data_IF_483335362016
#
_entry.id   IF_483335362016
#
_cell.length_a   1.000
_cell.length_b   1.000
_cell.length_c   1.000
_cell.angle_alpha   90.00
_cell.angle_beta   90.00
_cell.angle_gamma   90.00
#
_symmetry.space_group_name_H-M   'P 1'
#
loop_
_entity.id
_entity.type
_entity.pdbx_description
1 polymer ?
#
# COMPACT_ATOMS: atom_id res chain seq x y z
N UNK A 1 6.62 -20.52 19.92
CA UNK A 1 6.01 -19.55 19.41
C UNK A 1 4.68 -19.56 19.09
N UNK A 2 4.27 -18.22 20.19
CA UNK A 2 2.70 -17.98 19.69
C UNK A 2 2.23 -18.09 18.22
N UNK A 3 1.11 -18.12 18.02
CA UNK A 3 0.75 -18.40 16.70
C UNK A 3 0.07 -16.88 16.20
N UNK A 4 0.25 -16.04 15.02
CA UNK A 4 -0.34 -14.75 14.89
C UNK A 4 -1.57 -14.81 14.64
N UNK A 5 -2.68 -14.47 15.58
CA UNK A 5 -3.87 -14.41 15.68
C UNK A 5 -5.15 -13.88 14.81
N UNK A 6 -4.30 -12.48 14.36
CA UNK A 6 -5.21 -12.31 13.19
C UNK A 6 -5.22 -12.75 11.17
N UNK A 7 -4.86 -14.25 11.97
CA UNK A 7 -4.48 -14.61 10.09
C UNK A 7 -5.68 -14.98 9.59
N UNK A 8 -6.72 -15.07 9.87
CA UNK A 8 -7.85 -14.72 9.25
C UNK A 8 -8.23 -12.95 8.58
N UNK A 9 -8.08 -12.12 9.44
CA UNK A 9 -8.34 -10.99 8.79
C UNK A 9 -7.41 -10.31 7.94
N UNK A 10 -5.96 -10.73 8.13
CA UNK A 10 -4.99 -10.45 7.12
C UNK A 10 -5.45 -11.19 5.93
N UNK A 11 -5.58 -12.85 5.45
CA UNK A 11 -6.17 -13.12 4.68
C UNK A 11 -7.49 -12.07 3.54
N UNK A 12 -8.36 -11.86 4.78
CA UNK A 12 -9.45 -11.06 4.35
C UNK A 12 -9.09 -9.40 4.04
N UNK A 13 -8.14 -9.07 4.49
CA UNK A 13 -7.43 -7.54 4.14
C UNK A 13 -7.01 -7.98 1.97
N UNK A 14 -6.01 -9.17 2.18
CA UNK A 14 -5.73 -9.30 0.80
C UNK A 14 -6.48 -9.35 -0.01
N UNK A 15 -7.76 -10.34 0.20
CA UNK A 15 -8.90 -10.38 -0.74
C UNK A 15 -10.08 -9.47 -0.66
N UNK A 16 -9.90 -8.51 -0.03
CA UNK A 16 -10.45 -7.28 -0.30
C UNK A 16 -9.58 -6.63 -1.22
N UNK A 17 -8.41 -6.58 -1.48
CA UNK A 17 -7.40 -5.95 -2.58
C UNK A 17 -7.49 -6.68 -3.79
N UNK A 18 -7.79 -7.52 -3.68
CA UNK A 18 -7.91 -7.92 -5.20
C UNK A 18 -9.28 -7.84 -5.58
N UNK A 19 -10.19 -8.10 -4.22
CA UNK A 19 -12.00 -7.37 -4.97
C UNK A 19 -12.02 -6.08 -5.49
N UNK A 20 -11.13 -5.23 -4.27
CA UNK A 20 -10.95 -3.46 -5.73
C UNK A 20 -10.40 -3.33 -6.22
N UNK A 21 -9.39 -3.83 -6.67
CA UNK A 21 -8.16 -3.76 -7.72
C UNK A 21 -8.77 -4.15 -8.92
N UNK A 22 -10.08 -5.86 -8.82
CA UNK A 22 -10.62 -6.19 -10.08
C UNK A 22 -11.82 -5.54 -10.41
N UNK A 23 -12.59 -4.49 -9.58
CA UNK A 23 -13.71 -3.83 -9.30
C UNK A 23 -13.85 -2.25 -10.15
N UNK A 24 -12.31 -1.52 -9.59
CA UNK A 24 -12.30 -0.32 -10.79
C UNK A 24 -12.05 -0.76 -12.25
N UNK A 25 -13.20 0.35 -12.61
CA UNK A 25 -13.27 0.11 -14.50
C UNK A 25 -11.69 0.36 -15.15
N UNK A 26 -11.49 1.17 -14.67
CA UNK A 26 -9.91 1.33 -15.62
C UNK A 26 -8.78 0.56 -15.80
N UNK A 27 -9.09 -0.32 -14.53
CA UNK A 27 -8.62 -1.62 -14.75
C UNK A 27 -8.71 -2.81 -14.85
N UNK A 28 -9.80 -2.88 -15.74
CA UNK A 28 -10.34 -4.06 -16.91
C UNK A 28 -9.55 -4.10 -17.91
N UNK A 29 -8.52 -3.22 -18.18
CA UNK A 29 -7.22 -3.16 -19.50
C UNK A 29 -6.03 -4.09 -18.87
N UNK A 30 -6.32 -4.28 -17.42
CA UNK A 30 -5.26 -5.08 -17.19
C UNK A 30 -5.96 -6.24 -16.54
N UNK A 31 -7.27 -6.97 -16.68
CA UNK A 31 -7.71 -8.05 -16.37
C UNK A 31 -7.14 -9.76 -16.09
N UNK A 32 -6.67 -9.59 -17.24
CA UNK A 32 -5.58 -10.98 -17.36
C UNK A 32 -4.88 -10.86 -16.22
N UNK A 33 -3.87 -9.85 -15.56
CA UNK A 33 -2.58 -9.51 -14.62
C UNK A 33 -3.58 -9.77 -13.56
N UNK A 34 -4.70 -9.38 -13.36
CA UNK A 34 -5.52 -9.41 -11.66
C UNK A 34 -6.01 -11.02 -11.88
N UNK A 35 -6.57 -11.76 -12.87
CA UNK A 35 -6.53 -12.81 -13.36
C UNK A 35 -5.53 -13.71 -12.38
N UNK A 36 -4.27 -13.87 -13.34
CA UNK A 36 -3.11 -13.83 -13.09
C UNK A 36 -2.71 -14.56 -11.28
N UNK A 37 -2.96 -12.89 -11.17
CA UNK A 37 -2.39 -12.44 -9.67
C UNK A 37 -3.24 -13.29 -8.55
N UNK A 38 -4.74 -12.97 -8.83
CA UNK A 38 -5.39 -13.83 -7.80
C UNK A 38 -4.97 -15.44 -7.96
N UNK A 39 -5.09 -15.99 -8.61
CA UNK A 39 -4.83 -17.10 -9.35
C UNK A 39 -4.04 -17.85 -8.35
N UNK A 40 -2.75 -17.04 -8.34
CA UNK A 40 -1.42 -16.96 -8.12
C UNK A 40 -1.37 -17.36 -6.82
N UNK A 41 -2.09 -16.21 -6.00
CA UNK A 41 -2.41 -16.81 -4.80
C UNK A 41 -3.13 -17.45 -4.09
N UNK A 42 -4.41 -18.21 -4.24
CA UNK A 42 -4.89 -19.20 -4.25
C UNK A 42 -4.34 -20.54 -4.51
N UNK A 43 -3.39 -20.66 -5.24
CA UNK A 43 -2.71 -21.68 -5.52
C UNK A 43 -0.95 -21.69 -4.89
N UNK A 44 -1.15 -20.56 -4.17
CA UNK A 44 0.21 -20.61 -3.32
C UNK A 44 0.42 -20.84 -1.66
N UNK A 45 -1.25 -21.75 -1.41
CA UNK A 45 -1.64 -21.98 -0.12
C UNK A 45 -1.54 -20.72 0.89
N UNK A 46 -2.17 -19.99 0.08
CA UNK A 46 -1.99 -18.23 0.64
C UNK A 46 -0.58 -18.37 1.63
N UNK A 47 0.18 -18.73 1.24
CA UNK A 47 2.32 -18.51 1.40
C UNK A 47 2.65 -17.49 0.62
N UNK A 48 2.76 -16.71 1.40
CA UNK A 48 3.65 -15.12 1.14
C UNK A 48 4.82 -15.57 -0.21
N UNK A 49 5.55 -16.20 0.65
CA UNK A 49 6.70 -16.80 0.08
C UNK A 49 6.66 -17.55 -1.40
N UNK A 50 5.48 -19.13 -1.02
CA UNK A 50 4.98 -19.61 -2.35
C UNK A 50 4.60 -18.44 -3.67
N UNK A 51 3.44 -17.38 -2.77
CA UNK A 51 3.39 -16.40 -3.81
C UNK A 51 3.85 -15.85 -4.50
N UNK A 52 5.23 -15.15 -4.14
CA UNK A 52 6.02 -14.27 -4.60
C UNK A 52 7.50 -15.17 -5.72
N UNK A 53 7.56 -16.30 -4.96
CA UNK A 53 8.09 -17.53 -6.21
C UNK A 53 7.18 -17.59 -7.31
N UNK A 54 5.87 -17.37 -7.22
CA UNK A 54 5.21 -17.72 -8.21
C UNK A 54 5.03 -16.48 -9.49
N UNK A 55 4.61 -15.49 -9.11
CA UNK A 55 4.79 -14.26 -9.39
C UNK A 55 5.93 -13.89 -10.17
N UNK A 56 7.35 -14.09 -9.82
CA UNK A 56 8.40 -13.65 -9.86
C UNK A 56 9.00 -14.43 -11.51
N UNK A 57 8.14 -16.24 -11.34
CA UNK A 57 8.36 -16.69 -12.57
C UNK A 57 8.11 -16.33 -13.45
N UNK A 58 7.12 -15.35 -13.64
CA UNK A 58 6.11 -15.11 -14.81
C UNK A 58 7.01 -13.58 -15.30
N UNK A 59 7.65 -13.23 -14.92
CA UNK A 59 8.10 -11.74 -15.38
C UNK A 59 7.35 -10.81 -15.31
N UNK A 60 6.41 -11.06 -14.77
CA UNK A 60 4.99 -9.54 -14.53
C UNK A 60 5.72 -8.56 -13.97
N UNK A 61 7.21 -8.27 -12.51
CA UNK A 61 8.31 -7.74 -11.86
C UNK A 61 8.39 -6.87 -12.96
N UNK A 62 9.01 -6.92 -14.17
CA UNK A 62 9.86 -6.39 -15.66
C UNK A 62 8.91 -5.72 -15.72
N UNK A 63 7.91 -5.73 -15.83
CA UNK A 63 7.00 -4.48 -16.46
C UNK A 63 7.38 -2.60 -15.92
N UNK A 64 7.56 -1.80 -16.68
CA UNK A 64 8.64 -0.73 -16.27
C UNK A 64 7.35 -0.03 -16.24
N UNK A 65 7.68 1.40 -15.37
CA UNK A 65 6.98 2.70 -15.09
C UNK A 65 6.63 3.68 -16.34
N UNK A 66 5.34 3.87 -16.72
CA UNK A 66 5.41 4.46 -17.61
C UNK A 66 4.59 5.75 -16.82
N UNK A 67 5.10 6.76 -15.63
CA UNK A 67 4.45 8.11 -15.11
C UNK A 67 4.52 9.17 -16.54
N UNK A 68 5.31 8.82 -17.06
CA UNK A 68 5.77 10.18 -18.18
C UNK A 68 6.10 9.63 -19.18
N UNK A 69 5.23 9.73 -20.10
CA UNK A 69 5.05 9.38 -21.91
C UNK A 69 5.86 10.40 -22.40
N UNK A 70 6.87 9.40 -23.25
CA UNK A 70 7.70 10.41 -24.10
C UNK A 70 6.78 10.72 -25.10
N UNK A 71 6.95 12.24 -26.08
CA UNK A 71 6.24 12.71 -27.09
C UNK A 71 6.01 11.27 -28.04
N UNK A 72 6.78 10.12 -28.65
CA UNK A 72 6.65 9.68 -29.59
C UNK A 72 6.08 8.50 -29.41
N UNK A 73 5.16 8.38 -27.99
CA UNK A 73 4.43 7.33 -27.30
C UNK A 73 3.05 8.01 -26.93
N UNK A 74 3.04 9.02 -26.69
CA UNK A 74 1.81 9.68 -26.36
C UNK A 74 0.22 9.04 -27.06
N UNK A 75 -0.15 9.02 -26.41
CA UNK A 75 -1.99 8.37 -26.55
C UNK A 75 -2.15 7.05 -27.38
N UNK A 76 -1.15 5.58 -26.66
CA UNK A 76 -1.07 4.82 -27.01
C UNK A 76 -1.79 4.10 -25.84
N UNK A 77 -2.95 2.89 -26.08
CA UNK A 77 -4.02 2.23 -25.56
C UNK A 77 -2.86 1.10 -24.61
N UNK A 78 -1.53 0.79 -25.24
CA UNK A 78 -0.14 -0.10 -24.84
C UNK A 78 0.46 1.17 -23.60
N UNK A 79 0.60 2.25 -23.50
CA UNK A 79 1.00 2.98 -22.61
C UNK A 79 0.47 3.02 -21.07
N UNK A 80 -1.32 2.95 -21.36
CA UNK A 80 -2.19 3.51 -20.43
C UNK A 80 -2.36 1.64 -19.94
N UNK A 81 -2.11 0.66 -20.41
CA UNK A 81 -2.05 -0.50 -19.79
C UNK A 81 -0.93 -1.07 -19.24
N UNK A 82 0.23 -0.49 -19.66
CA UNK A 82 1.40 -0.47 -18.48
C UNK A 82 1.50 0.01 -17.23
N UNK A 83 0.81 1.41 -17.59
CA UNK A 83 0.59 2.40 -16.65
C UNK A 83 -0.10 1.29 -15.54
N UNK A 84 -0.79 1.13 -15.64
CA UNK A 84 -2.15 0.66 -14.80
C UNK A 84 -1.80 -0.59 -14.28
N UNK A 85 -1.03 -1.91 -15.10
CA UNK A 85 -0.30 -2.42 -14.76
C UNK A 85 0.44 -2.74 -13.73
N UNK A 86 1.25 -1.48 -13.83
CA UNK A 86 2.21 -1.24 -12.81
C UNK A 86 2.16 -0.72 -11.37
N UNK A 87 0.61 -0.19 -11.32
CA UNK A 87 0.06 0.35 -10.50
C UNK A 87 -0.69 -0.47 -9.60
N UNK A 88 -0.81 -1.39 -10.20
CA UNK A 88 -1.64 -2.99 -9.25
C UNK A 88 -0.75 -3.60 -8.96
N UNK A 89 0.83 -4.04 -9.66
CA UNK A 89 1.84 -4.59 -9.42
C UNK A 89 2.40 -3.61 -7.65
N UNK A 90 2.45 -2.78 -7.87
CA UNK A 90 2.83 -1.83 -7.03
C UNK A 90 2.33 -1.58 -5.40
N UNK A 91 0.61 -1.65 -6.10
CA UNK A 91 -0.15 -1.88 -4.51
C UNK A 91 -0.44 -3.39 -4.12
N UNK A 92 -0.16 -4.37 -5.03
CA UNK A 92 -0.37 -5.77 -4.27
C UNK A 92 1.46 -6.03 -3.49
N UNK A 93 2.68 -5.60 -4.35
CA UNK A 93 3.58 -5.40 -3.56
C UNK A 93 3.95 -4.97 -2.14
N UNK A 94 3.41 -3.78 -2.24
CA UNK A 94 2.84 -3.11 -0.38
C UNK A 94 2.05 -3.72 0.20
N UNK A 95 0.83 -4.33 -0.48
CA UNK A 95 -0.19 -5.27 0.87
C UNK A 95 0.59 -6.17 1.41
N UNK A 96 1.32 -7.06 0.15
CA UNK A 96 1.85 -8.58 0.56
C UNK A 96 3.48 -8.03 1.51
N UNK A 97 4.05 -6.69 1.87
CA UNK A 97 4.76 -6.65 2.24
C UNK A 97 4.38 -6.50 3.32
N UNK A 98 3.55 -5.52 3.78
CA UNK A 98 3.06 -4.88 4.94
C UNK A 98 2.89 -6.09 6.02
N UNK A 99 1.50 -6.86 5.13
CA UNK A 99 0.92 -8.17 5.65
C UNK A 99 1.99 -8.83 6.22
N UNK A 100 2.95 -9.85 5.46
CA UNK A 100 4.09 -10.48 6.01
C UNK A 100 5.07 -9.78 7.36
N UNK A 101 5.56 -8.40 7.05
CA UNK A 101 6.08 -7.84 8.01
C UNK A 101 5.71 -7.54 9.72
N UNK A 102 4.09 -7.41 8.95
CA UNK A 102 3.43 -7.01 10.84
C UNK A 102 3.11 -8.24 10.93
N UNK A 103 2.83 -9.54 10.34
CA UNK A 103 2.73 -10.45 11.33
C UNK A 103 4.09 -10.85 12.08
N UNK A 104 4.84 -10.80 11.52
CA UNK A 104 6.30 -11.08 12.23
C UNK A 104 6.90 -9.95 13.18
N UNK A 105 6.82 -8.72 12.87
CA UNK A 105 6.62 -7.98 14.16
C UNK A 105 5.97 -8.01 15.28
N UNK A 106 4.20 -8.70 14.92
CA UNK A 106 3.40 -9.12 15.58
C UNK A 106 3.78 -9.73 16.66
N UNK A 107 3.96 -11.13 15.87
CA UNK A 107 4.73 -12.64 16.88
C UNK A 107 6.17 -12.22 17.91
N UNK A 108 6.75 -11.08 17.24
CA UNK A 108 8.30 -10.76 18.09
C UNK A 108 7.90 -9.95 19.50
N UNK A 109 6.35 -9.14 19.44
CA UNK A 109 6.19 -8.61 20.83
C UNK A 109 5.43 -9.90 21.65
N UNK A 110 6.74 -10.49 22.24
CA UNK A 110 6.68 -11.59 23.58
C UNK A 110 5.98 -11.20 24.83
N UNK A 111 4.27 -10.72 24.55
CA UNK A 111 3.17 -10.44 25.90
C UNK A 111 2.66 -11.53 26.12
N UNK A 112 3.28 -11.97 27.40
CA UNK A 112 1.97 -13.08 28.13
C UNK A 112 0.67 -12.36 28.31
N UNK A 113 0.07 -13.12 27.42
CA UNK A 113 -1.15 -13.05 27.34
C UNK A 113 -1.82 -12.49 26.01
N UNK A 114 -3.23 -12.04 25.63
CA UNK A 114 -3.91 -12.06 25.00
C UNK A 114 -4.48 -10.86 25.72
N UNK A 115 -3.54 -9.72 26.88
CA UNK A 115 -4.49 -9.71 27.72
C UNK A 115 -4.22 -7.78 28.44
N UNK A 116 -3.02 -7.27 27.09
CA UNK A 116 -2.81 -6.17 27.33
C UNK A 116 -3.37 -5.92 26.00
N UNK A 117 -4.67 -4.89 26.77
CA UNK A 117 -5.96 -4.12 25.90
C UNK A 117 -5.47 -2.85 26.67
N UNK A 118 -5.69 -2.16 25.69
CA UNK A 118 -4.94 -0.44 26.20
C UNK A 118 -6.80 0.43 26.68
N UNK A 119 -6.67 1.36 26.95
CA UNK A 119 -7.94 2.22 27.47
C UNK A 119 -8.92 2.22 26.28
N UNK A 120 -9.09 2.22 25.38
CA UNK A 120 -10.13 1.83 24.60
C UNK A 120 -10.55 0.65 23.98
N UNK A 121 -10.48 -0.53 24.84
CA UNK A 121 -10.49 -1.92 24.80
C UNK A 121 -9.59 -2.87 23.36
N UNK A 122 -8.22 -2.00 22.79
CA UNK A 122 -7.71 -2.60 21.54
C UNK A 122 -6.77 -3.41 22.19
N UNK A 123 -6.05 -4.42 21.22
CA UNK A 123 -4.43 -5.21 21.65
C UNK A 123 -3.24 -3.95 21.39
N UNK A 124 -3.19 -3.97 22.41
CA UNK A 124 -1.76 -2.72 22.76
C UNK A 124 -0.59 -3.49 21.48
N UNK A 125 -0.56 -4.94 20.91
CA UNK A 125 0.43 -5.31 20.29
C UNK A 125 -0.16 -4.53 18.64
N UNK A 126 -0.91 -4.81 18.11
CA UNK A 126 -1.61 -3.82 16.80
C UNK A 126 -0.64 -2.66 16.49
N UNK A 127 -0.38 -2.06 17.92
CA UNK A 127 -0.67 -0.51 17.95
C UNK A 127 0.97 -0.46 18.31
N UNK A 128 1.97 -1.16 18.76
CA UNK A 128 3.15 -1.65 18.74
C UNK A 128 3.86 -1.98 17.54
N UNK A 129 3.75 -2.82 16.98
CA UNK A 129 3.92 -3.42 15.46
C UNK A 129 3.34 -2.26 14.56
N UNK A 130 2.54 -1.65 14.49
CA UNK A 130 2.21 -0.51 13.61
C UNK A 130 3.53 0.83 13.42
N UNK A 131 3.42 1.01 14.59
CA UNK A 131 4.65 1.85 15.32
C UNK A 131 5.74 1.30 15.24
N UNK A 132 6.36 0.24 14.90
CA UNK A 132 7.69 -0.16 14.78
C UNK A 132 8.09 -0.47 12.95
N UNK A 133 6.98 -0.89 12.76
CA UNK A 133 7.35 -0.84 11.03
C UNK A 133 7.31 0.36 10.37
N UNK A 134 6.53 1.39 10.89
CA UNK A 134 6.31 2.92 10.02
C UNK A 134 7.66 3.29 10.95
N UNK A 135 8.40 3.00 11.60
CA UNK A 135 10.06 3.37 12.01
C UNK A 135 10.98 2.68 10.92
N UNK A 136 10.62 1.20 11.17
CA UNK A 136 11.68 0.88 9.67
C UNK A 136 11.45 1.15 8.24
N UNK A 137 10.22 1.34 8.15
CA UNK A 137 9.66 1.82 7.11
C UNK A 137 10.29 3.10 6.71
N UNK A 138 10.07 3.70 7.69
CA UNK A 138 10.45 5.64 6.92
C UNK A 138 12.07 5.48 7.35
N UNK A 139 13.17 4.68 7.82
CA UNK A 139 14.33 4.86 7.99
C UNK A 139 15.45 3.98 6.36
N UNK A 140 14.39 2.58 6.39
CA UNK A 140 14.05 2.13 4.58
C UNK A 140 14.09 3.29 3.57
N UNK A 141 13.28 4.03 3.48
CA UNK A 141 12.38 5.25 2.63
C UNK A 141 13.90 6.31 2.64
N UNK A 142 14.09 7.09 3.92
CA UNK A 142 15.58 7.49 3.87
C UNK A 142 16.50 7.24 3.28
N UNK A 143 16.59 5.94 3.79
CA UNK A 143 17.99 5.15 3.13
C UNK A 143 17.91 5.11 0.98
N UNK A 144 16.46 5.05 0.58
CA UNK A 144 16.64 4.81 -0.08
C UNK A 144 16.76 6.58 -1.36
N UNK A 145 16.20 7.03 -0.36
CA UNK A 145 16.07 8.84 -1.07
C UNK A 145 17.70 9.43 -1.35
N UNK A 146 18.27 8.74 0.05
CA UNK A 146 19.82 9.86 -0.12
C UNK A 146 20.67 8.40 -1.32
N UNK A 147 20.32 7.44 -1.54
CA UNK A 147 20.66 6.95 -2.38
C UNK A 147 20.90 6.85 -3.74
N UNK A 148 19.80 7.96 -4.07
CA UNK A 148 19.09 8.30 -5.27
C UNK A 148 19.44 9.52 -6.04
N UNK A 149 19.40 9.22 -6.93
CA UNK A 149 20.38 10.27 -7.45
C UNK A 149 18.71 10.71 -8.24
N UNK A 150 18.37 12.47 -7.69
CA UNK A 150 17.00 12.77 -8.61
C UNK A 150 17.39 13.71 -9.81
N UNK A 151 16.56 13.37 -10.36
CA UNK A 151 16.71 15.05 -11.73
C UNK A 151 17.40 16.32 -10.68
N UNK A 152 17.03 17.00 -11.58
CA UNK A 152 16.51 18.67 -10.51
C UNK A 152 15.50 19.11 -10.13
N UNK A 153 14.30 19.28 -11.31
CA UNK A 153 13.14 19.60 -11.17
C UNK A 153 12.44 18.46 -9.98
N UNK A 154 13.14 17.31 -9.34
CA UNK A 154 12.65 16.36 -8.09
C UNK A 154 13.63 16.38 -6.88
N UNK A 155 14.49 17.47 -7.41
CA UNK A 155 15.60 17.40 -5.70
C UNK A 155 14.55 17.86 -4.54
N UNK A 156 14.21 19.11 -4.83
CA UNK A 156 12.77 19.12 -3.66
C UNK A 156 12.46 18.21 -2.88
N UNK A 157 11.93 16.46 -3.50
CA UNK A 157 11.31 15.80 -2.62
C UNK A 157 12.62 15.16 -1.65
N UNK A 158 13.61 14.91 -1.98
CA UNK A 158 14.86 14.53 -1.53
C UNK A 158 14.99 15.47 -0.59
N UNK A 159 14.72 16.92 -0.41
CA UNK A 159 15.19 17.76 0.71
C UNK A 159 13.83 17.70 1.95
N UNK A 160 12.63 17.45 1.35
CA UNK A 160 11.62 17.54 2.23
C UNK A 160 11.65 16.31 2.98
N UNK A 161 11.24 14.92 2.43
CA UNK A 161 11.32 13.41 3.16
C UNK A 161 12.50 13.46 4.32
N UNK A 162 14.20 14.52 3.59
CA UNK A 162 14.78 14.61 5.04
C UNK A 162 14.84 16.05 5.86
N UNK A 163 13.83 16.62 5.43
CA UNK A 163 13.47 17.69 6.61
C UNK A 163 12.09 16.73 7.33
N UNK A 164 11.31 16.33 6.91
CA UNK A 164 10.23 15.35 7.52
C UNK A 164 10.76 14.58 8.56
N UNK A 165 12.16 13.76 8.15
CA UNK A 165 12.65 12.67 8.99
C UNK A 165 13.29 13.30 9.96
N UNK A 166 13.84 14.59 9.83
CA UNK A 166 14.20 15.43 11.17
C UNK A 166 13.58 15.72 11.86
N UNK A 167 12.64 16.40 11.91
CA UNK A 167 11.41 17.14 12.77
C UNK A 167 10.61 15.71 13.66
N UNK A 168 10.28 14.37 13.17
CA UNK A 168 9.40 13.81 13.22
C UNK A 168 10.03 12.80 14.52
N UNK A 169 11.97 12.94 15.04
CA UNK A 169 12.13 12.45 15.54
C UNK A 169 12.17 12.47 17.24
N UNK A 170 11.23 12.76 17.99
CA UNK A 170 11.16 13.06 19.28
C UNK A 170 10.23 12.86 20.21
N UNK A 171 9.04 12.45 19.83
CA UNK A 171 7.99 12.48 20.34
C UNK A 171 7.67 11.12 20.23
N UNK A 172 6.34 10.07 21.27
CA UNK A 172 5.89 9.49 21.28
C UNK A 172 4.46 9.28 20.40
N UNK A 173 3.78 10.55 20.46
CA UNK A 173 2.88 11.30 20.15
C UNK A 173 3.02 11.50 18.50
N UNK A 174 4.39 12.04 18.47
CA UNK A 174 4.78 12.31 16.89
C UNK A 174 4.85 11.37 15.92
N UNK A 175 5.36 10.38 16.75
CA UNK A 175 5.56 8.92 15.95
C UNK A 175 4.06 8.07 15.90
N UNK A 176 3.13 8.48 16.46
CA UNK A 176 1.80 7.72 16.55
C UNK A 176 1.07 8.58 14.36
N UNK A 177 1.27 9.43 14.23
CA UNK A 177 0.90 10.40 13.46
C UNK A 177 1.80 10.29 11.82
N UNK A 178 3.47 10.35 12.27
CA UNK A 178 4.32 10.30 11.66
C UNK A 178 3.42 9.77 9.93
N UNK A 179 2.99 8.50 10.16
CA UNK A 179 2.86 7.55 8.73
C UNK A 179 1.89 8.53 8.03
N UNK A 180 0.79 9.12 8.66
CA UNK A 180 -0.24 9.85 7.94
C UNK A 180 0.40 11.45 7.34
N UNK A 181 0.70 11.61 8.08
CA UNK A 181 1.61 12.94 7.81
C UNK A 181 2.23 12.73 6.70
N UNK A 182 2.98 11.38 6.58
CA UNK A 182 4.28 11.15 5.79
C UNK A 182 3.36 11.00 4.37
N UNK A 183 2.42 10.13 4.74
CA UNK A 183 1.41 9.92 3.42
C UNK A 183 1.15 11.14 2.63
N UNK A 184 0.32 12.19 3.58
CA UNK A 184 -0.08 13.69 3.23
C UNK A 184 0.92 13.71 2.12
N UNK A 185 2.22 14.41 2.96
CA UNK A 185 3.56 15.05 2.32
C UNK A 185 3.76 14.13 0.95
N UNK A 186 3.86 12.80 0.61
CA UNK A 186 3.65 12.08 -0.72
C UNK A 186 2.96 12.05 -1.36
N UNK A 187 1.40 12.02 -1.19
CA UNK A 187 0.27 12.38 -2.07
C UNK A 187 0.50 13.56 -2.85
N UNK A 188 1.14 14.80 -1.55
CA UNK A 188 0.83 16.26 -2.39
C UNK A 188 1.86 16.32 -3.23
N UNK A 189 3.54 15.52 -2.72
CA UNK A 189 4.48 15.56 -4.07
C UNK A 189 4.14 14.97 -5.10
N UNK A 190 3.27 13.96 -5.35
CA UNK A 190 3.10 13.12 -6.47
C UNK A 190 2.08 13.90 -7.41
N UNK A 191 1.21 14.95 -6.50
CA UNK A 191 0.08 15.52 -7.04
C UNK A 191 0.91 16.78 -7.62
N UNK A 192 1.66 17.64 -7.11
CA UNK A 192 2.40 18.25 -7.53
C UNK A 192 3.60 18.25 -8.66
N UNK A 193 3.99 16.84 -8.61
CA UNK A 193 4.57 16.55 -9.78
C UNK A 193 3.60 16.32 -11.29
N UNK A 194 2.44 15.59 -11.06
CA UNK A 194 1.50 15.41 -12.30
C UNK A 194 1.14 17.05 -12.58
N UNK A 195 1.11 17.95 -11.44
CA UNK A 195 0.62 19.69 -11.84
C UNK A 195 1.86 20.12 -12.90
N UNK A 196 2.82 19.58 -13.10
CA UNK A 196 4.59 20.10 -13.17
C UNK A 196 4.47 20.01 -15.08
N UNK A 197 4.36 20.92 -15.70
CA UNK A 197 4.84 20.81 -16.98
C UNK A 197 6.21 20.91 -17.00
N UNK A 198 6.69 19.39 -16.94
CA UNK A 198 7.88 18.66 -16.78
C UNK A 198 8.69 18.53 -18.23
N UNK A 199 9.21 19.53 -18.30
CA UNK A 199 10.02 19.36 -20.30
C UNK A 199 11.37 18.52 -20.17
N UNK A 200 11.66 17.03 -19.35
CA UNK A 200 11.89 16.23 -19.86
C UNK A 200 12.64 16.06 -21.22
N UNK A 201 13.86 15.82 -21.02
CA UNK A 201 14.72 15.39 -22.23
C UNK A 201 14.25 13.41 -22.16
N UNK A 202 14.65 13.10 -23.32
CA UNK A 202 14.73 11.79 -23.91
C UNK A 202 15.62 10.77 -22.62
N UNK A 203 16.41 10.79 -22.23
CA UNK A 203 17.22 10.23 -21.18
C UNK A 203 16.57 10.76 -19.85
N UNK A 204 16.20 11.98 -19.53
CA UNK A 204 15.59 11.65 -18.01
C UNK A 204 14.18 10.90 -18.07
N UNK A 205 13.65 10.72 -19.07
CA UNK A 205 12.67 9.93 -19.05
C UNK A 205 12.44 8.86 -17.74
N UNK A 206 13.27 8.09 -18.07
CA UNK A 206 13.53 7.05 -17.40
C UNK A 206 14.31 7.03 -15.68
N UNK A 207 14.94 8.47 -15.55
CA UNK A 207 15.47 8.44 -14.28
C UNK A 207 13.60 8.94 -13.56
N UNK A 208 13.22 9.78 -14.22
CA UNK A 208 11.97 10.48 -14.26
C UNK A 208 11.00 9.79 -13.38
N UNK A 209 10.73 8.39 -14.12
CA UNK A 209 9.73 7.50 -14.02
C UNK A 209 10.51 6.58 -12.95
N UNK A 210 11.92 6.69 -12.57
CA UNK A 210 12.39 5.78 -11.41
C UNK A 210 11.77 6.57 -10.42
N UNK A 211 12.12 8.23 -10.37
CA UNK A 211 12.21 8.80 -9.30
C UNK A 211 10.56 8.89 -8.76
N UNK A 212 9.92 9.44 -9.66
CA UNK A 212 8.26 9.10 -9.03
C UNK A 212 7.70 7.94 -9.07
N UNK A 213 8.06 6.33 -9.32
CA UNK A 213 7.92 5.09 -8.96
C UNK A 213 8.54 4.86 -7.61
N UNK A 214 9.68 5.48 -6.77
CA UNK A 214 9.86 5.31 -5.67
C UNK A 214 9.28 6.06 -4.41
N UNK A 215 8.19 7.33 -5.06
CA UNK A 215 7.42 8.18 -4.16
C UNK A 215 6.24 7.34 -4.46
N UNK A 216 5.54 6.80 -5.19
CA UNK A 216 3.89 5.63 -5.40
C UNK A 216 4.55 4.71 -4.44
N UNK A 217 5.37 4.04 -4.93
CA UNK A 217 5.68 3.00 -4.15
C UNK A 217 5.99 3.01 -2.61
N UNK A 218 6.55 4.54 -2.00
CA UNK A 218 6.48 4.23 -0.50
C UNK A 218 5.14 5.00 0.10
N UNK A 219 4.46 5.79 -0.75
CA UNK A 219 2.97 6.03 -0.43
C UNK A 219 2.30 5.04 -0.50
N UNK A 220 2.10 3.92 -1.15
CA UNK A 220 1.59 2.64 -1.22
C UNK A 220 1.46 1.71 0.06
N UNK A 221 3.20 1.72 0.73
CA UNK A 221 3.35 1.23 1.48
C UNK A 221 2.81 1.71 2.80
N UNK A 222 3.04 3.34 3.30
CA UNK A 222 1.84 3.51 4.26
C UNK A 222 1.01 3.82 4.25
N UNK A 223 0.30 3.64 3.10
CA UNK A 223 -1.22 3.55 3.17
C UNK A 223 -1.09 2.30 3.69
N UNK A 224 -1.08 1.31 3.18
CA UNK A 224 -1.16 0.02 3.40
C UNK A 224 -1.33 -0.39 4.61
N UNK A 225 0.05 0.37 5.52
CA UNK A 225 0.57 -0.39 6.61
C UNK A 225 -0.69 0.88 7.60
N UNK A 226 -0.94 1.82 7.45
CA UNK A 226 -2.02 2.25 8.10
C UNK A 226 -3.65 1.73 8.27
N UNK A 227 -4.30 1.23 6.44
CA UNK A 227 -5.10 0.38 6.53
C UNK A 227 -5.14 -0.29 7.27
N UNK A 228 -3.98 -1.60 6.96
CA UNK A 228 -3.65 -2.71 8.16
C UNK A 228 -4.07 -2.78 8.98
N UNK A 229 -3.51 -1.59 9.86
CA UNK A 229 -3.53 -1.36 11.42
C UNK A 229 -4.89 -1.31 11.95
N UNK A 230 -5.35 -0.32 11.14
CA UNK A 230 -6.92 0.05 11.48
C UNK A 230 -7.83 -1.00 11.20
N UNK A 231 -7.76 -1.91 10.33
CA UNK A 231 -8.26 -3.28 9.76
C UNK A 231 -8.41 -4.29 10.96
N UNK A 232 -7.10 -4.38 11.64
CA UNK A 232 -6.69 -5.17 13.18
C UNK A 232 -7.38 -4.81 13.95
N UNK A 233 -7.64 -3.48 14.00
CA UNK A 233 -8.42 -2.86 15.23
C UNK A 233 -9.90 -3.14 15.02
N UNK A 234 -10.46 -2.51 13.98
CA UNK A 234 -11.68 -2.92 13.67
C UNK A 234 -11.92 -4.15 13.73
N UNK A 235 -11.64 -5.26 13.41
CA UNK A 235 -11.77 -6.66 13.54
C UNK A 235 -11.87 -7.21 15.06
N UNK A 236 -11.08 -6.56 15.97
CA UNK A 236 -10.68 -6.70 16.81
C UNK A 236 -12.09 -6.31 17.87
N UNK A 237 -12.48 -5.07 17.52
CA UNK A 237 -13.33 -4.59 18.44
C UNK A 237 -14.87 -4.96 17.69
N UNK A 238 -15.08 -5.22 16.45
CA UNK A 238 -15.84 -5.88 16.45
C UNK A 238 -16.12 -7.32 16.90
N UNK A 239 -14.73 -8.52 17.08
CA UNK A 239 -15.22 -9.74 17.72
C UNK A 239 -15.61 -9.49 19.34
N UNK A 240 -15.71 -8.22 19.87
CA UNK A 240 -15.66 -7.32 21.12
C UNK A 240 -17.62 -6.91 21.52
N UNK A 241 -18.12 -6.96 20.06
CA UNK A 241 -19.15 -6.04 19.93
C UNK A 241 -18.88 -4.62 20.62
N UNK A 242 -17.74 -4.15 20.05
CA UNK A 242 -17.61 -2.87 20.83
C UNK A 242 -17.20 -1.77 19.40
N UNK A 243 -17.39 -2.06 18.47
CA UNK A 243 -17.23 -1.09 17.20
C UNK A 243 -17.96 0.61 17.22
N UNK A 244 -18.81 0.42 18.41
CA UNK A 244 -19.31 2.29 18.26
C UNK A 244 -18.44 2.70 18.94
N UNK A 245 -17.11 2.45 19.37
CA UNK A 245 -15.79 3.04 20.21
C UNK A 245 -14.93 3.47 18.79
N UNK A 246 -15.55 2.43 18.02
CA UNK A 246 -14.25 2.85 16.32
C UNK A 246 -14.52 4.18 15.48
N UNK A 247 -13.46 5.45 15.71
CA UNK A 247 -13.44 6.51 14.79
C UNK A 247 -12.47 6.79 13.27
N UNK A 248 -12.14 5.72 13.46
CA UNK A 248 -11.01 5.66 12.39
C UNK A 248 -11.22 5.69 11.25
N UNK A 249 -11.23 7.19 10.32
CA UNK A 249 -12.14 7.50 9.05
C UNK A 249 -11.50 6.37 7.73
N UNK A 250 -10.33 5.98 7.49
CA UNK A 250 -9.66 5.77 6.40
C UNK A 250 -10.28 3.92 6.10
N UNK A 251 -10.39 3.40 7.40
CA UNK A 251 -11.00 1.85 7.11
C UNK A 251 -12.37 2.14 7.13
N UNK A 252 -12.98 2.94 7.58
CA UNK A 252 -14.38 3.37 7.20
C UNK A 252 -14.92 3.28 6.12
N UNK A 253 -14.04 4.15 5.68
CA UNK A 253 -14.35 4.63 4.07
C UNK A 253 -13.98 3.49 3.02
N UNK A 254 -13.32 2.74 3.35
CA UNK A 254 -12.59 1.20 2.63
C UNK A 254 -13.81 0.44 2.70
N UNK A 255 -13.98 0.25 3.82
CA UNK A 255 -15.59 -1.03 4.01
C UNK A 255 -16.64 -0.56 3.35
N UNK A 256 -16.68 1.25 2.88
CA UNK A 256 -18.06 1.67 2.44
C UNK A 256 -18.03 1.47 1.08
N UNK A 257 -16.55 1.55 0.44
CA UNK A 257 -16.46 1.36 -0.63
C UNK A 257 -16.26 0.32 -1.06
N UNK A 258 -15.98 -0.85 -0.31
CA UNK A 258 -16.28 -2.03 -1.15
C UNK A 258 -17.46 -2.47 -1.01
N UNK A 259 -18.67 -2.40 -0.03
CA UNK A 259 -20.21 -1.80 -0.12
C UNK A 259 -20.47 -1.48 -1.41
N UNK A 260 -19.79 -0.63 -1.69
CA UNK A 260 -20.68 0.08 -2.67
C UNK A 260 -20.29 -0.52 -4.29
N UNK A 261 -18.89 -1.07 -4.13
CA UNK A 261 -18.52 -2.06 -5.57
C UNK A 261 -18.96 -3.30 -5.53
N UNK A 262 -19.25 -4.18 -4.46
CA UNK A 262 -20.07 -5.14 -4.27
C UNK A 262 -21.78 -4.71 -4.80
N UNK A 263 -22.56 -3.88 -4.16
CA UNK A 263 -23.64 -3.10 -5.30
C UNK A 263 -23.63 -2.99 -5.89
N UNK A 264 -22.36 -2.36 -7.21
CA UNK A 264 -22.60 -2.09 -8.20
C UNK A 264 -22.55 -3.32 -9.35
N UNK A 265 -21.41 -4.42 -9.02
CA UNK A 265 -21.23 -5.60 -9.22
C UNK A 265 -22.62 -6.62 -9.27
N UNK A 266 -23.11 -6.21 -8.48
CA UNK A 266 -24.45 -7.03 -7.97
C UNK A 266 -26.11 -6.82 -9.05
N UNK A 267 -25.74 -5.56 -9.31
CA UNK A 267 -26.78 -4.82 -10.10
C UNK A 267 -26.01 -4.92 -11.57
N UNK A 268 -24.83 -5.17 -11.94
CA UNK A 268 -24.78 -5.47 -13.19
C UNK A 268 -24.96 -7.33 -13.80
N UNK A 269 -24.49 -7.61 -12.94
CA UNK A 269 -25.13 -9.27 -13.18
C UNK A 269 -26.42 -9.82 -13.21
N UNK A 270 -27.18 -8.50 -12.90
CA UNK A 270 -29.00 -8.81 -13.10
C UNK A 270 -29.15 -8.39 -14.07
N UNK A 271 -28.34 -7.30 -15.16
CA UNK A 271 -28.75 -6.50 -16.19
C UNK A 271 -28.03 -7.57 -17.72
N UNK A 272 -27.73 -8.90 -17.60
CA UNK A 272 -27.69 -9.47 -18.50
C UNK A 272 -28.55 -11.02 -18.28
N UNK A 273 -29.39 -10.63 -18.75
CA UNK A 273 -30.40 -11.69 -19.32
C UNK A 273 -31.36 -11.15 -20.69
#
# INVERSE_FOLDING_TARGET
MKKFYYKNSIKQFIENEFFIQKSIPDHQSAADLLFFMYQSWLKSDESYESYWNIVKNEKILDIKSNFFERAEITNSDESDIQFVKKIIIMSFEATFKVCKDFSKIYESFNIEGFDAIDENGVDVSIEKSFLKLSQIYLKEFIEKVKKTQFLDVFKYFETSVIEFASKNKSSKNALKDMPYMLMELLSSMIDNVDDMEVNLDEVEFDSANKNLELLVQHELLFDRLILLAEHLEYQFLESKEALSQFHKVNIIERYDEIAMLEHMNSNNENNNF
#
